data_IF_895629484118
#
_entry.id   IF_895629484118
#
_cell.length_a   1.000
_cell.length_b   1.000
_cell.length_c   1.000
_cell.angle_alpha   90.00
_cell.angle_beta   90.00
_cell.angle_gamma   90.00
#
_symmetry.space_group_name_H-M   'P 1'
#
loop_
_entity.id
_entity.type
_entity.pdbx_description
1 polymer ?
#
# COMPACT_ATOMS: atom_id res chain seq x y z
N UNK A 1 42.02 13.02 55.37
CA UNK A 1 41.12 12.28 54.38
C UNK A 1 39.98 12.41 54.41
N UNK A 2 38.83 12.90 53.34
CA UNK A 2 37.07 12.88 53.78
C UNK A 2 36.85 12.48 52.40
N UNK A 3 36.31 11.42 51.79
CA UNK A 3 35.70 11.69 50.47
C UNK A 3 34.42 11.56 50.18
N UNK A 4 34.48 12.63 49.44
CA UNK A 4 33.13 12.90 48.61
C UNK A 4 32.42 12.11 48.34
N UNK A 5 30.61 11.61 48.35
CA UNK A 5 30.10 10.92 47.79
C UNK A 5 29.42 11.69 46.58
N UNK A 6 29.73 11.44 45.38
CA UNK A 6 28.86 11.79 44.04
C UNK A 6 27.74 10.95 44.74
N UNK A 7 26.40 12.15 44.48
CA UNK A 7 25.55 11.64 44.25
C UNK A 7 24.95 11.26 42.73
N UNK A 8 24.54 10.28 41.90
CA UNK A 8 24.05 10.21 40.75
C UNK A 8 23.08 10.46 40.46
N UNK A 9 22.39 12.03 39.98
CA UNK A 9 21.12 12.44 39.81
C UNK A 9 21.18 11.67 38.05
N UNK A 10 20.18 10.69 38.18
CA UNK A 10 19.74 10.68 36.53
C UNK A 10 18.15 10.83 36.61
N UNK A 11 18.20 12.16 35.86
CA UNK A 11 16.82 12.39 35.51
C UNK A 11 16.24 11.41 34.87
N UNK A 12 14.52 11.60 34.79
CA UNK A 12 13.49 9.93 34.46
C UNK A 12 13.60 10.78 32.91
N UNK A 13 13.78 9.67 31.81
CA UNK A 13 13.31 9.91 30.86
C UNK A 13 12.08 9.93 30.51
N UNK A 14 11.99 11.27 30.35
CA UNK A 14 10.68 11.86 29.42
C UNK A 14 10.01 10.98 28.19
N UNK A 15 9.35 9.93 28.32
CA UNK A 15 8.82 9.30 27.37
C UNK A 15 7.60 10.18 26.37
N UNK A 16 8.78 11.06 25.11
CA UNK A 16 7.82 11.40 24.01
C UNK A 16 7.02 10.87 24.00
N UNK A 17 5.42 11.10 23.52
CA UNK A 17 4.28 10.63 23.31
C UNK A 17 4.86 10.79 21.29
N UNK A 18 4.44 9.52 20.51
CA UNK A 18 5.08 9.68 19.54
C UNK A 18 3.68 10.48 19.14
N UNK A 19 4.34 10.79 17.55
CA UNK A 19 3.46 11.45 16.57
C UNK A 19 1.98 10.72 16.38
N UNK A 20 0.83 11.89 15.42
CA UNK A 20 -0.33 11.36 15.40
C UNK A 20 -0.26 10.59 14.00
N UNK A 21 -0.85 9.43 13.84
CA UNK A 21 -0.56 9.10 12.34
C UNK A 21 -1.73 10.25 11.16
N UNK A 22 -1.27 10.60 9.97
CA UNK A 22 -1.68 11.70 9.47
C UNK A 22 -2.62 10.56 8.75
N UNK A 23 -3.81 10.89 8.05
CA UNK A 23 -4.76 9.69 7.85
C UNK A 23 -4.22 10.08 6.03
N UNK A 24 -4.36 9.20 5.30
CA UNK A 24 -3.86 8.55 4.00
C UNK A 24 -4.64 7.61 2.90
N UNK A 25 -4.84 7.58 1.78
CA UNK A 25 -4.92 6.69 1.07
C UNK A 25 -4.35 6.43 -0.25
N UNK A 26 -4.36 5.19 -0.32
CA UNK A 26 -3.26 4.70 -1.38
C UNK A 26 -4.30 3.67 -2.72
N UNK A 27 -4.07 3.35 -3.86
CA UNK A 27 -4.76 2.41 -4.71
C UNK A 27 -3.50 1.66 -5.64
N UNK A 28 -3.83 0.52 -5.18
CA UNK A 28 -3.22 -0.35 -5.99
C UNK A 28 -3.72 -0.49 -7.29
N UNK A 29 -3.15 0.45 -8.64
CA UNK A 29 -4.05 0.19 -9.78
C UNK A 29 -3.74 -0.49 -10.61
N UNK A 30 -4.27 -1.60 -10.73
CA UNK A 30 -4.47 -2.76 -12.25
C UNK A 30 -4.88 -2.37 -13.48
N UNK A 31 -3.63 -2.27 -14.44
CA UNK A 31 -4.19 -2.38 -16.11
C UNK A 31 -4.87 -2.88 -16.40
N UNK A 32 -5.49 -3.11 -17.90
CA UNK A 32 -6.24 -4.00 -18.29
C UNK A 32 -5.64 -5.49 -18.40
N UNK A 33 -3.81 -5.43 -18.14
CA UNK A 33 -2.91 -6.57 -18.59
C UNK A 33 -2.95 -7.20 -17.19
N UNK A 34 -3.54 -6.50 -15.97
CA UNK A 34 -2.99 -6.62 -14.90
C UNK A 34 -1.64 -6.44 -14.05
N UNK A 35 -1.34 -5.71 -14.52
CA UNK A 35 0.14 -4.67 -14.30
C UNK A 35 -0.01 -4.04 -13.27
N UNK A 36 1.01 -3.61 -12.21
CA UNK A 36 0.46 -2.86 -11.07
C UNK A 36 1.39 -1.58 -11.87
N UNK A 37 0.37 -0.42 -10.90
CA UNK A 37 0.95 0.72 -11.36
C UNK A 37 2.16 1.18 -10.00
N UNK A 38 3.54 1.23 -10.03
CA UNK A 38 4.05 2.03 -9.05
C UNK A 38 4.48 3.47 -9.67
N UNK A 39 4.73 4.61 -8.76
CA UNK A 39 5.54 5.54 -8.98
C UNK A 39 7.00 5.95 -8.15
N UNK A 40 7.57 6.14 -8.89
CA UNK A 40 8.89 6.44 -8.26
C UNK A 40 8.97 8.23 -7.81
N UNK A 41 9.07 8.01 -6.19
CA UNK A 41 8.96 9.08 -5.43
C UNK A 41 10.73 10.24 -5.90
N UNK A 42 10.33 11.23 -5.85
CA UNK A 42 12.01 12.21 -5.64
C UNK A 42 12.79 11.89 -4.76
N UNK A 43 14.06 12.65 -4.60
CA UNK A 43 15.19 11.94 -3.95
C UNK A 43 14.67 13.08 -3.03
N UNK A 44 14.16 14.73 -2.65
CA UNK A 44 13.59 15.21 -1.80
C UNK A 44 12.61 15.26 -1.08
N UNK A 45 11.91 13.60 -1.44
CA UNK A 45 10.58 13.55 -0.88
C UNK A 45 11.07 13.38 0.68
N UNK A 46 10.01 13.97 2.04
CA UNK A 46 10.26 14.30 2.81
C UNK A 46 10.04 12.55 3.94
N UNK A 47 9.32 11.98 2.92
CA UNK A 47 9.03 10.29 3.57
C UNK A 47 9.31 9.19 2.32
N UNK A 48 10.05 8.10 2.47
CA UNK A 48 9.58 7.12 1.41
C UNK A 48 10.51 7.94 -0.01
N UNK A 49 11.84 8.70 0.50
CA UNK A 49 12.30 9.39 -0.90
C UNK A 49 13.30 7.61 -1.66
N UNK A 50 13.29 8.09 -2.94
CA UNK A 50 13.56 7.43 -4.08
C UNK A 50 12.54 6.04 -4.05
N UNK A 51 11.86 6.22 -3.20
CA UNK A 51 10.97 5.09 -2.96
C UNK A 51 9.77 4.24 -4.49
N UNK A 52 9.57 3.25 -5.09
CA UNK A 52 8.79 3.12 -5.34
C UNK A 52 7.49 3.10 -4.82
N UNK A 53 6.49 3.50 -5.21
CA UNK A 53 5.03 3.51 -4.09
C UNK A 53 3.77 3.27 -4.86
N UNK A 54 2.91 2.09 -4.69
CA UNK A 54 1.40 2.81 -4.97
C UNK A 54 0.97 4.55 -5.14
N UNK A 55 0.38 5.15 -6.04
CA UNK A 55 -0.22 6.17 -6.12
C UNK A 55 -1.30 6.58 -4.82
N UNK A 56 -0.77 7.58 -4.26
CA UNK A 56 -1.46 7.91 -3.06
C UNK A 56 -1.10 8.57 -1.83
N UNK A 57 -1.83 9.57 -0.83
CA UNK A 57 -1.20 10.43 0.05
C UNK A 57 -2.32 11.25 1.18
N UNK A 58 -1.82 12.14 1.89
CA UNK A 58 -2.82 12.26 2.35
C UNK A 58 -4.10 13.07 2.10
N UNK A 59 -5.59 12.85 3.09
CA UNK A 59 -6.45 13.36 2.69
C UNK A 59 -6.11 14.74 3.54
N UNK A 60 -7.03 15.65 2.55
CA UNK A 60 -7.36 17.05 2.28
C UNK A 60 -8.96 17.61 2.36
N UNK A 61 -8.51 18.44 4.02
CA UNK A 61 -10.37 18.74 4.19
C UNK A 61 -11.20 19.26 3.04
N UNK A 62 -10.39 20.19 2.50
CA UNK A 62 -10.53 20.74 1.17
C UNK A 62 -11.23 19.96 -0.02
N UNK A 63 -10.42 18.71 -0.43
CA UNK A 63 -10.63 18.07 -1.32
C UNK A 63 -11.72 17.02 -1.69
N UNK A 64 -11.02 16.51 -0.20
CA UNK A 64 -11.52 14.71 0.31
C UNK A 64 -12.82 14.63 1.37
N UNK A 65 -13.19 16.21 2.09
CA UNK A 65 -13.78 16.26 2.87
C UNK A 65 -13.46 15.76 4.22
N UNK A 66 -14.19 16.23 5.56
CA UNK A 66 -13.29 16.00 7.06
C UNK A 66 -13.61 14.91 6.97
N UNK A 67 -12.09 14.32 7.95
CA UNK A 67 -12.00 13.57 8.96
C UNK A 67 -12.04 13.12 10.07
N UNK A 68 -12.49 12.44 10.90
CA UNK A 68 -12.71 12.07 12.00
C UNK A 68 -11.33 12.42 13.09
N UNK A 69 -11.86 12.62 14.33
CA UNK A 69 -10.67 13.65 14.74
C UNK A 69 -9.60 12.47 15.68
N UNK A 70 -8.62 12.75 15.78
CA UNK A 70 -7.30 11.65 16.36
C UNK A 70 -8.05 10.36 17.31
N UNK A 71 -8.69 11.02 18.29
CA UNK A 71 -8.96 9.99 19.55
C UNK A 71 -10.45 9.90 18.51
N UNK A 72 -11.13 9.42 18.33
CA UNK A 72 -12.32 9.03 17.02
C UNK A 72 -11.56 7.29 16.59
N UNK A 73 -12.30 6.21 17.25
CA UNK A 73 -11.52 5.39 16.22
C UNK A 73 -12.03 5.22 14.31
N UNK A 74 -12.87 5.46 14.70
CA UNK A 74 -13.89 6.16 12.91
C UNK A 74 -12.63 6.53 12.32
N UNK A 75 -11.77 7.32 12.88
CA UNK A 75 -10.43 7.94 11.90
C UNK A 75 -9.86 6.54 11.18
N UNK A 76 -9.84 5.50 11.52
CA UNK A 76 -9.05 4.52 10.94
C UNK A 76 -10.26 3.35 10.17
N UNK A 77 -11.49 3.79 10.14
CA UNK A 77 -12.66 3.21 9.49
C UNK A 77 -12.28 4.01 7.63
N UNK A 78 -12.50 2.92 6.64
CA UNK A 78 -12.92 3.24 5.45
C UNK A 78 -13.97 4.42 5.42
N UNK A 79 -14.06 5.35 4.65
CA UNK A 79 -15.01 6.45 4.83
C UNK A 79 -14.88 7.18 3.04
N UNK A 80 -16.10 8.21 2.56
CA UNK A 80 -15.94 8.79 1.51
C UNK A 80 -14.79 9.25 1.44
N UNK A 81 -14.17 9.81 2.34
CA UNK A 81 -12.82 10.99 2.55
C UNK A 81 -11.88 9.93 2.20
N UNK A 82 -11.64 8.96 2.71
CA UNK A 82 -10.99 8.07 2.28
C UNK A 82 -10.55 7.66 0.80
N UNK A 83 -11.83 7.73 0.28
CA UNK A 83 -12.09 7.12 -1.50
C UNK A 83 -11.92 7.78 -1.99
N UNK A 84 -12.12 9.18 -1.75
CA UNK A 84 -11.89 10.60 -2.63
C UNK A 84 -10.29 10.73 -2.48
N UNK A 85 -10.00 10.65 -1.17
CA UNK A 85 -8.26 11.31 -1.37
C UNK A 85 -7.29 9.96 -2.26
N UNK A 86 -8.24 8.82 -2.14
CA UNK A 86 -7.51 7.77 -3.23
C UNK A 86 -7.06 8.04 -5.02
N UNK A 87 -8.84 8.80 -4.94
CA UNK A 87 -8.84 8.92 -6.84
C UNK A 87 -8.20 10.15 -6.33
N UNK A 88 -8.17 11.07 -6.28
CA UNK A 88 -7.21 12.19 -6.58
C UNK A 88 -6.36 12.15 -5.96
N UNK A 89 -5.18 11.59 -5.53
CA UNK A 89 -3.97 11.40 -5.36
C UNK A 89 -3.44 10.52 -6.46
N UNK A 90 -4.29 9.42 -6.76
CA UNK A 90 -3.69 9.04 -7.90
C UNK A 90 -4.31 9.80 -9.18
N UNK A 91 -4.67 11.00 -9.13
CA UNK A 91 -5.09 11.61 -10.56
C UNK A 91 -3.96 12.74 -10.49
N UNK A 92 -3.83 13.09 -9.28
CA UNK A 92 -2.25 14.33 -9.11
C UNK A 92 -1.11 13.57 -9.36
N UNK A 93 -0.62 12.77 -9.03
CA UNK A 93 0.30 11.67 -9.20
C UNK A 93 0.90 10.88 -10.16
N UNK A 94 -0.36 10.52 -11.11
CA UNK A 94 -0.03 9.68 -12.20
C UNK A 94 -0.90 10.32 -13.09
N UNK A 95 -2.04 11.41 -12.78
CA UNK A 95 -2.63 11.81 -14.56
C UNK A 95 -3.72 10.44 -14.47
N UNK A 96 -3.89 9.81 -13.94
CA UNK A 96 -5.04 8.60 -14.55
C UNK A 96 -6.14 8.98 -13.46
N UNK A 97 -7.33 9.68 -14.27
CA UNK A 97 -8.53 9.94 -13.63
C UNK A 97 -9.28 8.83 -13.79
N UNK A 98 -9.67 8.29 -12.24
CA UNK A 98 -10.84 7.26 -12.09
C UNK A 98 -12.20 8.24 -12.32
N UNK A 99 -12.72 8.21 -12.66
CA UNK A 99 -13.90 9.09 -12.85
C UNK A 99 -14.86 8.27 -13.88
N UNK A 100 -15.78 8.49 -13.80
CA UNK A 100 -17.18 8.10 -14.83
C UNK A 100 -18.02 9.12 -15.19
N UNK A 101 -18.28 9.19 -16.36
CA UNK A 101 -19.57 9.72 -16.99
C UNK A 101 -20.73 9.90 -16.65
N UNK A 102 -21.20 11.07 -15.94
CA UNK A 102 -22.69 11.31 -16.28
C UNK A 102 -22.99 10.70 -14.39
N UNK A 103 -22.75 8.90 -14.56
CA UNK A 103 -23.11 8.69 -13.63
C UNK A 103 -22.60 7.61 -12.79
N UNK A 104 -22.61 6.93 -11.81
CA UNK A 104 -21.92 6.04 -11.62
C UNK A 104 -21.45 4.26 -11.98
N UNK A 105 -23.05 4.45 -13.31
CA UNK A 105 -22.71 3.30 -13.88
C UNK A 105 -22.19 3.96 -15.75
N UNK A 106 -21.86 5.33 -15.45
CA UNK A 106 -21.33 5.73 -17.16
C UNK A 106 -19.69 4.72 -17.52
N UNK A 107 -19.31 4.87 -18.67
CA UNK A 107 -18.06 4.85 -18.83
C UNK A 107 -17.15 5.36 -18.00
N UNK A 108 -15.78 5.08 -17.78
CA UNK A 108 -14.88 5.91 -17.58
C UNK A 108 -14.39 7.17 -17.86
N UNK A 109 -14.56 8.21 -17.78
CA UNK A 109 -14.63 9.78 -17.78
C UNK A 109 -12.91 9.67 -18.62
N UNK A 110 -13.35 10.35 -19.93
CA UNK A 110 -12.44 10.47 -20.64
C UNK A 110 -11.91 11.75 -21.05
N UNK A 111 -10.62 13.09 -21.11
CA UNK A 111 -10.16 14.10 -20.99
C UNK A 111 -9.36 14.45 -22.30
N UNK A 112 -9.10 15.37 -22.57
CA UNK A 112 -8.15 15.38 -23.63
C UNK A 112 -7.01 15.64 -22.55
N UNK A 113 -5.41 15.41 -23.06
CA UNK A 113 -4.63 15.43 -22.22
C UNK A 113 -4.11 16.91 -22.09
N UNK A 114 -4.33 17.89 -22.66
CA UNK A 114 -4.00 19.12 -22.08
C UNK A 114 -5.27 19.73 -20.97
N UNK A 115 -6.52 19.23 -21.48
CA UNK A 115 -7.30 19.87 -20.22
C UNK A 115 -7.18 19.01 -19.14
N UNK A 116 -6.85 18.28 -19.11
CA UNK A 116 -6.55 16.98 -17.57
C UNK A 116 -4.98 17.68 -17.13
N UNK A 117 -4.32 17.87 -17.89
CA UNK A 117 -3.19 18.41 -17.54
C UNK A 117 -3.18 19.87 -16.64
N UNK A 118 -4.06 20.79 -17.54
CA UNK A 118 -4.12 21.96 -16.96
C UNK A 118 -5.44 21.69 -15.85
N UNK A 119 -6.26 20.87 -15.23
CA UNK A 119 -7.10 20.80 -14.42
C UNK A 119 -6.05 19.94 -13.06
N UNK A 120 -5.16 19.09 -13.26
CA UNK A 120 -4.31 18.52 -12.29
C UNK A 120 -2.92 19.45 -11.70
N UNK A 121 -2.83 20.11 -12.42
CA UNK A 121 -2.20 21.28 -12.31
C UNK A 121 -2.85 22.38 -10.52
N UNK A 122 -3.92 22.68 -11.99
CA UNK A 122 -5.14 23.26 -10.73
C UNK A 122 -5.18 22.86 -9.60
N UNK A 123 -5.67 21.42 -9.57
CA UNK A 123 -6.18 20.71 -7.85
C UNK A 123 -5.20 20.71 -7.41
N UNK A 124 -3.56 20.43 -7.72
CA UNK A 124 -2.44 20.49 -7.06
C UNK A 124 -2.02 21.30 -6.56
N UNK A 125 -2.17 22.82 -6.78
CA UNK A 125 -1.90 23.93 -6.19
C UNK A 125 -2.92 24.51 -5.45
N UNK A 126 -4.33 23.72 -5.05
CA UNK A 126 -5.57 24.13 -4.08
C UNK A 126 -6.27 25.26 -4.80
N UNK A 127 -5.79 25.45 -6.01
CA UNK A 127 -6.88 26.87 -6.51
C UNK A 127 -8.40 26.15 -6.67
N UNK A 128 -8.67 25.06 -7.20
CA UNK A 128 -9.35 24.39 -7.57
C UNK A 128 -9.76 22.66 -6.52
N UNK A 129 -10.88 23.17 -5.89
CA UNK A 129 -12.04 21.62 -5.70
C UNK A 129 -11.84 20.15 -6.55
N UNK A 130 -11.09 19.35 -6.21
CA UNK A 130 -10.99 18.25 -6.84
C UNK A 130 -12.66 17.41 -7.27
N UNK A 131 -13.58 17.43 -6.33
CA UNK A 131 -14.73 17.02 -6.45
C UNK A 131 -15.57 18.07 -7.15
N UNK A 132 -15.59 19.69 -7.13
CA UNK A 132 -16.14 20.56 -7.58
C UNK A 132 -15.61 20.40 -9.08
N UNK A 133 -14.37 20.59 -9.54
CA UNK A 133 -14.04 20.46 -10.68
C UNK A 133 -14.32 19.24 -11.45
N UNK A 134 -14.70 17.83 -11.09
CA UNK A 134 -15.31 17.30 -11.26
C UNK A 134 -16.82 16.94 -11.77
N UNK A 135 -17.60 17.61 -10.96
CA UNK A 135 -19.00 17.91 -11.25
C UNK A 135 -19.11 18.92 -12.04
N UNK A 136 -18.35 20.09 -12.66
CA UNK A 136 -18.35 20.94 -13.34
C UNK A 136 -17.99 20.55 -14.68
N UNK A 137 -17.61 19.14 -14.87
CA UNK A 137 -17.44 18.68 -16.43
C UNK A 137 -18.10 16.76 -16.20
N UNK A 138 -19.29 17.10 -15.66
CA UNK A 138 -19.94 15.83 -15.83
C UNK A 138 -19.64 14.79 -15.22
N UNK A 139 -18.27 15.15 -14.79
CA UNK A 139 -17.59 13.95 -13.69
C UNK A 139 -18.32 13.17 -12.43
N UNK A 140 -18.37 11.74 -12.53
CA UNK A 140 -18.77 10.90 -11.17
C UNK A 140 -17.29 10.37 -10.47
N UNK A 141 -16.71 10.71 -9.09
CA UNK A 141 -15.56 9.93 -8.93
C UNK A 141 -16.16 8.68 -8.81
N UNK A 142 -15.26 7.18 -9.17
CA UNK A 142 -15.55 5.89 -8.83
C UNK A 142 -15.59 5.34 -8.09
N UNK A 143 -15.94 5.93 -6.86
CA UNK A 143 -15.51 5.59 -5.25
C UNK A 143 -16.27 3.90 -5.11
N UNK A 144 -17.08 3.54 -5.77
CA UNK A 144 -17.63 2.35 -5.75
C UNK A 144 -16.57 1.13 -6.43
N UNK A 145 -16.08 1.64 -7.58
CA UNK A 145 -14.86 0.41 -7.77
C UNK A 145 -14.26 -0.12 -7.27
N UNK A 146 -13.60 1.17 -6.10
CA UNK A 146 -12.67 0.89 -4.44
C UNK A 146 -12.75 0.09 -3.88
N UNK A 147 -12.18 -1.61 -4.39
CA UNK A 147 -12.28 -2.48 -3.09
C UNK A 147 -11.28 -2.05 -1.82
N UNK A 148 -11.58 -2.01 -0.87
CA UNK A 148 -11.04 -1.78 0.66
C UNK A 148 -10.35 -3.04 0.60
N UNK A 149 -8.76 -2.78 0.73
CA UNK A 149 -8.17 -3.86 0.97
C UNK A 149 -6.99 -3.99 2.45
N UNK A 150 -6.42 -3.19 2.97
CA UNK A 150 -5.88 -3.59 4.18
C UNK A 150 -5.56 -2.14 4.39
N UNK A 151 -5.21 -1.19 6.03
CA UNK A 151 -5.11 -0.63 6.50
C UNK A 151 -3.62 -0.01 7.22
N UNK A 152 -2.76 0.16 6.63
CA UNK A 152 -1.52 0.18 7.46
C UNK A 152 -1.32 1.20 8.15
N UNK A 153 -0.89 1.50 9.26
CA UNK A 153 -0.34 2.42 10.56
C UNK A 153 1.02 2.21 10.54
N UNK A 154 1.75 3.77 10.82
CA UNK A 154 3.05 3.58 11.14
C UNK A 154 3.58 3.10 12.42
N UNK A 155 4.52 2.37 12.72
CA UNK A 155 4.73 2.42 14.16
C UNK A 155 5.55 3.50 15.03
N UNK A 156 5.35 3.69 16.06
CA UNK A 156 5.79 5.01 16.87
C UNK A 156 7.01 4.82 16.51
N UNK A 157 8.47 4.71 16.00
CA UNK A 157 9.75 4.98 15.91
C UNK A 157 9.88 6.63 15.24
N UNK A 158 9.14 5.89 13.61
CA UNK A 158 9.29 7.18 12.78
C UNK A 158 8.85 8.59 13.08
N UNK A 159 9.49 10.07 12.69
CA UNK A 159 9.08 11.11 12.93
C UNK A 159 8.02 11.63 12.38
N UNK A 160 7.18 10.90 10.96
CA UNK A 160 6.00 11.18 10.36
C UNK A 160 5.51 9.59 10.35
N UNK A 161 4.11 9.45 10.73
CA UNK A 161 3.36 8.43 10.83
C UNK A 161 1.75 9.00 10.06
N UNK A 162 1.40 7.37 9.76
CA UNK A 162 0.54 7.60 8.73
C UNK A 162 -0.75 6.51 9.00
N UNK A 163 -1.67 6.70 9.01
CA UNK A 163 -2.88 5.71 8.69
C UNK A 163 -3.64 5.69 7.46
N UNK A 164 -3.11 5.16 6.10
CA UNK A 164 -3.25 4.48 5.22
C UNK A 164 -4.10 3.47 5.06
N UNK A 165 -5.23 4.13 4.44
CA UNK A 165 -6.20 2.99 3.44
C UNK A 165 -5.84 2.03 2.10
N UNK A 166 -5.38 1.22 2.19
CA UNK A 166 -5.14 0.76 0.87
C UNK A 166 -6.13 0.16 0.18
N UNK A 167 -6.61 0.81 -1.42
CA UNK A 167 -7.78 -0.28 -1.75
C UNK A 167 -7.07 -0.86 -3.17
N UNK A 168 -7.27 -1.81 -3.54
CA UNK A 168 -7.72 -2.46 -5.05
C UNK A 168 -8.51 -1.80 -5.91
N UNK A 169 -8.03 -1.19 -7.22
CA UNK A 169 -8.34 -0.53 -8.34
C UNK A 169 -8.52 -1.33 -9.88
N UNK A 170 -9.64 -2.38 -10.37
CA UNK A 170 -8.77 -2.75 -11.33
C UNK A 170 -9.55 -1.69 -12.69
N UNK A 171 -8.71 -1.25 -13.63
CA UNK A 171 -9.14 -0.82 -14.78
C UNK A 171 -10.04 -1.81 -15.58
N UNK A 172 -11.24 -1.36 -16.46
CA UNK A 172 -11.76 -1.87 -17.23
C UNK A 172 -10.89 -3.20 -18.27
N UNK A 173 -11.17 -4.21 -18.12
CA UNK A 173 -10.23 -5.13 -19.26
C UNK A 173 -10.88 -4.53 -20.97
N UNK A 174 -11.65 -4.34 -20.74
CA UNK A 174 -12.63 -3.79 -22.15
C UNK A 174 -12.33 -2.34 -22.31
N UNK A 175 -11.98 -1.79 -23.51
CA UNK A 175 -11.97 -0.46 -23.80
C UNK A 175 -13.23 -0.41 -24.88
N UNK A 176 -13.60 1.07 -25.25
CA UNK A 176 -14.83 0.75 -26.10
C UNK A 176 -14.34 0.29 -27.28
N UNK A 177 -15.51 -0.43 -27.99
CA UNK A 177 -14.99 -1.03 -29.66
C UNK A 177 -15.21 0.20 -30.36
N UNK A 178 -15.40 1.46 -30.00
CA UNK A 178 -14.86 2.63 -30.91
C UNK A 178 -13.31 2.66 -31.09
N UNK A 179 -13.16 2.54 -32.28
CA UNK A 179 -11.32 2.27 -32.24
C UNK A 179 -10.87 3.99 -31.99
N UNK A 180 -11.66 4.79 -32.01
CA UNK A 180 -10.84 6.00 -31.73
C UNK A 180 -11.03 6.71 -29.65
N UNK A 181 -12.64 5.83 -30.00
CA UNK A 181 -12.46 6.05 -28.46
C UNK A 181 -11.52 4.75 -27.41
N UNK A 182 -11.44 4.04 -28.09
CA UNK A 182 -10.50 2.88 -27.48
C UNK A 182 -8.72 3.63 -27.16
N UNK A 183 -8.32 4.07 -28.21
CA UNK A 183 -7.51 4.88 -28.42
C UNK A 183 -7.16 6.15 -27.48
N UNK A 184 -7.66 7.18 -27.58
CA UNK A 184 -8.14 7.74 -26.73
C UNK A 184 -8.32 7.56 -25.10
N UNK A 185 -8.76 6.63 -24.57
CA UNK A 185 -8.82 6.17 -23.30
C UNK A 185 -7.20 5.04 -23.23
N UNK A 186 -6.83 4.51 -24.10
CA UNK A 186 -5.72 4.02 -23.76
C UNK A 186 -4.54 5.43 -23.40
N UNK A 187 -4.27 6.16 -24.31
CA UNK A 187 -3.23 7.08 -23.95
C UNK A 187 -3.94 8.05 -22.89
N UNK A 188 -5.03 7.57 -22.12
CA UNK A 188 -5.46 8.59 -21.02
C UNK A 188 -4.99 7.29 -19.70
N UNK A 189 -4.74 6.67 -20.00
CA UNK A 189 -4.00 5.27 -19.09
C UNK A 189 -2.68 5.11 -18.89
N UNK A 190 -1.66 6.40 -20.19
CA UNK A 190 -0.90 5.68 -19.66
C UNK A 190 0.08 7.10 -18.80
N UNK A 191 0.19 6.74 -17.69
CA UNK A 191 0.91 7.31 -15.87
C UNK A 191 1.89 8.44 -16.98
N UNK A 192 1.33 9.74 -16.35
CA UNK A 192 2.59 10.25 -16.32
C UNK A 192 2.95 11.29 -15.10
N UNK A 193 4.46 11.10 -14.94
CA UNK A 193 4.99 12.19 -13.88
C UNK A 193 4.35 13.43 -13.87
N UNK A 194 4.00 14.18 -12.82
CA UNK A 194 4.13 15.10 -11.73
C UNK A 194 4.43 16.09 -12.37
N UNK A 195 5.05 16.29 -13.52
CA UNK A 195 6.72 17.28 -14.11
C UNK A 195 7.89 17.33 -12.99
N UNK A 196 7.69 16.00 -12.09
CA UNK A 196 9.27 16.39 -11.25
C UNK A 196 8.96 16.38 -9.41
N UNK A 197 7.14 17.08 -9.22
CA UNK A 197 7.45 17.89 -8.19
C UNK A 197 7.21 16.74 -6.84
N UNK A 198 6.97 15.63 -7.15
CA UNK A 198 6.51 14.68 -6.19
C UNK A 198 7.41 13.40 -7.13
N UNK A 199 7.02 13.33 -8.30
CA UNK A 199 7.20 11.70 -8.89
C UNK A 199 8.07 11.66 -9.99
N UNK A 200 8.84 11.33 -9.71
CA UNK A 200 10.02 11.28 -11.42
C UNK A 200 9.60 10.48 -12.61
N UNK A 201 8.94 9.37 -12.27
CA UNK A 201 8.23 8.11 -12.93
C UNK A 201 7.32 7.52 -12.33
N UNK A 202 6.55 7.31 -13.33
CA UNK A 202 4.85 6.34 -13.38
C UNK A 202 5.03 5.72 -14.36
N UNK A 203 4.76 3.87 -13.49
CA UNK A 203 5.25 2.73 -14.56
C UNK A 203 4.21 1.52 -13.89
N UNK A 204 3.38 0.62 -15.00
CA UNK A 204 3.23 -0.56 -15.34
C UNK A 204 4.11 -1.57 -14.95
N UNK A 205 4.13 -2.46 -14.27
CA UNK A 205 4.83 -3.48 -14.69
C UNK A 205 3.87 -5.11 -13.75
N UNK A 206 4.23 -6.13 -14.11
CA UNK A 206 4.12 -7.20 -13.67
C UNK A 206 4.48 -7.08 -12.12
N UNK A 207 3.52 -8.11 -11.77
CA UNK A 207 4.02 -7.89 -10.19
C UNK A 207 5.34 -8.78 -9.60
N UNK A 208 5.54 -9.94 -10.61
CA UNK A 208 6.69 -10.17 -10.08
C UNK A 208 7.86 -9.76 -10.88
N UNK A 209 7.80 -9.03 -12.08
CA UNK A 209 8.83 -7.73 -12.35
C UNK A 209 9.25 -6.91 -10.85
N UNK A 210 8.01 -6.52 -10.44
CA UNK A 210 8.42 -5.64 -9.13
C UNK A 210 8.68 -6.27 -7.87
N UNK A 211 9.01 -7.26 -7.90
CA UNK A 211 9.49 -8.15 -6.68
C UNK A 211 11.07 -8.73 -7.30
N UNK A 212 11.17 -9.51 -8.34
CA UNK A 212 12.38 -9.49 -9.32
C UNK A 212 13.84 -8.21 -8.97
N UNK A 213 13.14 -7.22 -9.00
CA UNK A 213 13.69 -5.51 -9.37
C UNK A 213 13.86 -5.64 -8.44
N UNK A 214 13.59 -5.47 -7.14
CA UNK A 214 13.45 -5.55 -5.77
C UNK A 214 14.83 -6.73 -5.07
N UNK A 215 14.54 -7.52 -5.37
CA UNK A 215 15.58 -8.28 -5.29
C UNK A 215 16.87 -8.34 -5.54
N UNK A 216 16.80 -7.76 -6.69
CA UNK A 216 18.19 -7.16 -7.19
C UNK A 216 18.80 -5.38 -7.15
N UNK A 217 17.59 -5.11 -6.02
CA UNK A 217 18.06 -3.73 -5.37
C UNK A 217 17.56 -2.51 -6.09
N UNK A 218 17.20 -2.82 -7.38
CA UNK A 218 16.84 -2.06 -8.79
C UNK A 218 15.80 -0.82 -8.24
N UNK A 219 15.06 -1.43 -7.49
CA UNK A 219 13.86 -0.70 -6.83
C UNK A 219 13.42 -0.47 -5.43
N UNK A 220 13.13 0.34 -4.60
CA UNK A 220 12.93 0.10 -3.27
C UNK A 220 11.63 0.02 -2.94
N UNK A 221 11.09 -0.94 -2.10
CA UNK A 221 9.90 -1.40 -2.02
C UNK A 221 9.62 -1.35 -0.28
N UNK A 222 9.48 -0.61 0.19
CA UNK A 222 8.95 -0.37 1.54
C UNK A 222 8.03 -1.71 1.72
N UNK A 223 7.73 -1.97 3.23
CA UNK A 223 7.26 -3.15 3.53
C UNK A 223 5.48 -3.38 3.26
N UNK A 224 4.84 -2.01 3.50
CA UNK A 224 3.60 -1.88 2.56
C UNK A 224 3.53 -2.40 1.55
N UNK A 225 4.66 -2.11 0.36
CA UNK A 225 4.32 -2.12 -1.06
C UNK A 225 4.82 -3.26 -1.04
N UNK A 226 5.75 -4.35 -0.64
CA UNK A 226 6.42 -5.68 -1.25
C UNK A 226 5.17 -6.58 -0.45
N UNK A 227 4.85 -6.27 0.98
CA UNK A 227 3.87 -7.06 1.24
C UNK A 227 2.39 -7.34 0.13
N UNK A 228 1.81 -6.34 -0.43
CA UNK A 228 0.40 -6.42 -0.54
C UNK A 228 0.85 -6.76 -1.87
N UNK A 229 2.33 -6.08 -2.97
CA UNK A 229 2.33 -6.79 -4.14
C UNK A 229 2.83 -8.54 -4.29
N UNK A 230 3.06 -9.05 -3.04
CA UNK A 230 3.56 -10.43 -2.86
C UNK A 230 2.10 -11.15 -2.80
N UNK A 231 1.21 -10.53 -2.03
CA UNK A 231 -0.19 -11.31 -1.62
C UNK A 231 -0.70 -11.27 -3.02
N UNK A 232 -0.90 -10.18 -4.21
CA UNK A 232 -1.09 -9.94 -5.11
C UNK A 232 -0.81 -10.87 -6.50
N UNK A 233 0.78 -11.54 -5.92
CA UNK A 233 1.65 -12.43 -7.02
C UNK A 233 1.52 -13.77 -7.08
N UNK A 234 0.41 -13.98 -6.09
CA UNK A 234 -0.12 -15.61 -5.89
C UNK A 234 -1.36 -15.58 -7.32
N UNK A 235 -2.18 -14.56 -7.61
CA UNK A 235 -3.18 -14.33 -8.29
C UNK A 235 -2.54 -13.42 -10.11
N UNK A 236 -1.07 -12.69 -9.79
CA UNK A 236 -1.55 -12.02 -10.67
C UNK A 236 -0.53 -12.52 -11.71
N UNK A 237 -0.21 -13.39 -12.76
CA UNK A 237 0.77 -14.06 -12.94
C UNK A 237 1.29 -13.61 -14.55
N UNK A 238 0.83 -12.22 -14.77
CA UNK A 238 1.77 -11.69 -15.80
C UNK A 238 0.88 -12.01 -16.97
N UNK A 239 1.30 -11.82 -18.49
CA UNK A 239 0.70 -12.59 -19.67
C UNK A 239 0.87 -14.11 -19.61
N UNK A 240 -0.64 -14.54 -21.21
CA UNK A 240 -0.60 -15.86 -20.93
C UNK A 240 0.89 -16.85 -21.50
N UNK A 241 1.18 -17.96 -21.34
CA UNK A 241 2.16 -18.31 -21.21
C UNK A 241 2.42 -18.40 -23.18
N UNK A 242 3.39 -18.51 -23.61
CA UNK A 242 3.49 -18.74 -24.88
C UNK A 242 2.87 -20.31 -25.72
N UNK A 243 1.85 -19.71 -26.48
CA UNK A 243 1.02 -21.20 -27.17
C UNK A 243 -0.76 -21.08 -26.34
N UNK A 244 -0.36 -20.34 -25.35
CA UNK A 244 -2.22 -20.33 -24.98
C UNK A 244 -3.34 -20.65 -25.78
N UNK A 245 -4.17 -21.47 -25.66
CA UNK A 245 -4.74 -21.34 -26.32
C UNK A 245 -6.50 -20.36 -25.59
N UNK A 246 -6.42 -19.93 -24.71
CA UNK A 246 -7.42 -19.05 -24.25
C UNK A 246 -7.10 -17.84 -24.77
N UNK A 247 -8.59 -17.25 -25.04
CA UNK A 247 -8.13 -15.45 -25.21
C UNK A 247 -7.57 -15.00 -24.14
N UNK A 248 -6.83 -13.88 -24.47
CA UNK A 248 -5.43 -13.06 -23.64
C UNK A 248 -6.38 -12.67 -22.07
N UNK A 249 -7.44 -11.99 -22.60
CA UNK A 249 -8.92 -11.32 -21.62
C UNK A 249 -9.41 -12.62 -21.03
N UNK A 250 -9.60 -13.38 -21.21
CA UNK A 250 -10.12 -14.40 -20.14
C UNK A 250 -9.27 -14.84 -19.09
N UNK A 251 -7.85 -14.90 -19.37
CA UNK A 251 -6.89 -15.13 -18.83
C UNK A 251 -6.74 -14.05 -17.66
N UNK A 252 -6.64 -12.57 -18.08
CA UNK A 252 -7.09 -11.64 -16.97
C UNK A 252 -8.13 -11.36 -16.32
N UNK A 253 -9.17 -11.52 -17.04
CA UNK A 253 -10.06 -11.92 -16.14
C UNK A 253 -10.71 -13.28 -14.67
N UNK A 254 -9.84 -14.18 -15.42
CA UNK A 254 -9.64 -15.04 -14.51
C UNK A 254 -8.90 -14.71 -13.28
N UNK A 255 -7.60 -14.12 -13.27
CA UNK A 255 -7.07 -13.54 -12.31
C UNK A 255 -7.54 -12.99 -11.52
N UNK A 256 -8.56 -11.37 -11.85
CA UNK A 256 -9.07 -10.89 -11.17
C UNK A 256 -10.24 -11.59 -10.34
N UNK A 257 -10.74 -12.59 -10.69
CA UNK A 257 -11.82 -13.37 -9.98
C UNK A 257 -11.21 -14.23 -9.23
N UNK A 258 -9.73 -14.54 -9.14
CA UNK A 258 -9.31 -15.38 -8.14
C UNK A 258 -8.88 -13.84 -7.11
N UNK A 259 -8.48 -12.89 -7.59
CA UNK A 259 -7.97 -12.01 -6.85
C UNK A 259 -9.28 -11.23 -5.33
N UNK A 260 -10.63 -11.17 -6.47
CA UNK A 260 -12.10 -10.93 -5.62
C UNK A 260 -12.13 -11.48 -4.36
N UNK A 261 -12.56 -12.76 -4.90
CA UNK A 261 -12.53 -14.09 -3.91
C UNK A 261 -11.32 -14.09 -3.04
N UNK A 262 -10.19 -13.82 -3.12
CA UNK A 262 -8.96 -13.79 -1.97
C UNK A 262 -9.27 -12.61 -1.36
N UNK A 263 -9.98 -11.31 -1.58
CA UNK A 263 -10.18 -9.74 -0.93
C UNK A 263 -11.52 -10.15 0.29
N UNK A 264 -12.36 -11.20 -0.42
CA UNK A 264 -13.81 -11.40 0.33
C UNK A 264 -13.68 -12.60 1.51
N UNK A 265 -12.55 -13.44 1.61
CA UNK A 265 -12.60 -14.66 2.04
C UNK A 265 -12.22 -14.54 3.37
N UNK A 266 -12.97 -14.88 4.07
CA UNK A 266 -12.73 -15.07 5.52
C UNK A 266 -12.99 -16.91 5.97
N UNK A 267 -11.75 -17.56 7.16
CA UNK A 267 -10.27 -16.84 7.36
C UNK A 267 -9.42 -16.44 6.65
N UNK A 268 -8.91 -15.55 6.82
CA UNK A 268 -7.81 -15.11 5.49
C UNK A 268 -6.61 -15.82 5.58
N UNK A 269 -6.38 -16.81 6.77
CA UNK A 269 -5.40 -17.71 6.58
C UNK A 269 -5.16 -19.14 6.01
N UNK A 270 -4.33 -19.77 5.88
CA UNK A 270 -4.30 -20.46 5.06
C UNK A 270 -3.61 -21.97 6.04
N UNK A 271 -2.78 -21.14 6.70
CA UNK A 271 -2.00 -22.40 7.38
C UNK A 271 -3.08 -22.76 9.07
N UNK A 272 -3.27 -23.99 9.04
CA UNK A 272 -4.04 -24.29 10.48
C UNK A 272 -4.47 -23.33 11.57
N UNK A 273 -2.43 -23.41 12.38
CA UNK A 273 -2.15 -22.28 13.18
C UNK A 273 -3.24 -20.84 13.01
N UNK A 274 -2.53 -20.55 12.35
CA UNK A 274 -3.18 -19.23 11.87
C UNK A 274 -4.58 -18.89 11.73
N UNK A 275 -5.15 -19.72 11.15
CA UNK A 275 -6.53 -19.62 11.09
C UNK A 275 -7.66 -20.06 12.63
N UNK A 276 -6.34 -20.67 13.59
CA UNK A 276 -6.87 -20.50 14.50
C UNK A 276 -7.19 -19.02 15.58
N UNK A 277 -6.19 -18.41 14.81
CA UNK A 277 -5.74 -16.78 15.80
C UNK A 277 -7.12 -16.03 15.17
N UNK A 278 -7.34 -14.79 16.16
CA UNK A 278 -8.65 -14.20 15.75
C UNK A 278 -8.46 -13.14 14.80
N UNK A 279 -7.60 -13.07 14.18
CA UNK A 279 -7.22 -11.83 13.18
C UNK A 279 -7.52 -12.75 11.61
N UNK A 280 -7.46 -14.19 11.75
CA UNK A 280 -8.19 -14.73 10.38
C UNK A 280 -9.50 -14.90 10.27
N UNK A 281 -9.92 -13.93 11.65
CA UNK A 281 -11.80 -14.16 11.06
C UNK A 281 -12.32 -12.45 10.54
N UNK A 282 -10.96 -11.45 10.66
CA UNK A 282 -10.93 -10.16 10.29
C UNK A 282 -10.91 -10.60 8.81
N UNK A 283 -12.34 -9.64 8.02
CA UNK A 283 -11.71 -9.54 6.58
C UNK A 283 -10.68 -8.62 6.11
N UNK A 284 -10.10 -8.91 4.69
CA UNK A 284 -8.53 -8.13 4.61
C UNK A 284 -9.21 -6.44 4.74
N UNK A 285 -10.27 -6.05 4.27
CA UNK A 285 -10.92 -4.87 4.13
C UNK A 285 -10.76 -4.18 5.36
N UNK A 286 -10.68 -4.58 6.52
CA UNK A 286 -10.50 -4.00 7.78
C UNK A 286 -9.69 -4.36 8.33
N UNK A 287 -8.71 -5.04 8.09
CA UNK A 287 -7.52 -5.12 8.76
C UNK A 287 -6.70 -4.24 9.28
N UNK A 288 -5.66 -3.87 10.09
CA UNK A 288 -4.88 -3.00 10.28
C UNK A 288 -3.76 -3.78 10.50
N UNK A 289 -2.05 -3.45 9.77
CA UNK A 289 -1.20 -3.69 10.47
C UNK A 289 -0.02 -2.62 10.63
N UNK A 290 0.43 -2.44 11.66
CA UNK A 290 1.27 -2.05 12.45
C UNK A 290 2.57 -2.45 12.63
N UNK A 291 3.78 -2.92 11.58
CA UNK A 291 4.38 -3.68 11.70
C UNK A 291 4.87 -3.34 13.42
N UNK A 292 5.23 -5.03 13.61
CA UNK A 292 6.69 -4.80 14.89
C UNK A 292 7.73 -6.03 14.81
N UNK A 293 8.72 -5.39 15.24
CA UNK A 293 9.93 -6.13 14.98
C UNK A 293 10.06 -7.29 16.11
N UNK A 294 10.32 -8.74 15.76
CA UNK A 294 9.91 -9.28 16.86
C UNK A 294 11.65 -9.80 17.17
N UNK A 295 12.90 -9.20 16.00
CA UNK A 295 14.09 -9.32 16.35
C UNK A 295 14.75 -9.42 15.00
N UNK A 296 16.18 -9.57 14.92
CA UNK A 296 16.84 -10.12 14.07
C UNK A 296 17.18 -11.54 13.55
N UNK A 297 17.27 -12.19 12.29
CA UNK A 297 16.82 -13.40 12.01
C UNK A 297 18.56 -13.88 12.24
N UNK A 298 18.49 -15.07 12.69
CA UNK A 298 19.96 -15.41 12.98
C UNK A 298 20.78 -15.57 11.96
N UNK A 299 20.14 -16.23 10.68
CA UNK A 299 20.65 -17.03 9.69
C UNK A 299 21.78 -15.56 9.09
N UNK A 300 20.73 -14.49 8.87
CA UNK A 300 21.12 -13.68 7.87
C UNK A 300 21.17 -12.24 7.95
N UNK A 301 20.24 -12.05 9.26
CA UNK A 301 20.20 -10.45 10.33
C UNK A 301 19.19 -9.81 9.63
N UNK A 302 18.09 -10.33 8.82
CA UNK A 302 17.23 -9.76 8.66
C UNK A 302 15.84 -8.97 9.61
N UNK A 303 15.27 -7.70 9.78
CA UNK A 303 14.54 -7.50 10.67
C UNK A 303 13.23 -8.69 10.39
N UNK A 304 12.79 -9.29 10.98
CA UNK A 304 11.55 -9.91 11.04
C UNK A 304 10.41 -9.34 11.75
N UNK A 305 9.45 -8.74 10.53
CA UNK A 305 8.64 -8.09 11.31
C UNK A 305 7.32 -8.78 11.40
N UNK A 306 6.15 -8.81 12.56
CA UNK A 306 5.40 -9.16 12.65
C UNK A 306 4.09 -8.29 12.24
N UNK A 307 2.82 -8.46 11.29
CA UNK A 307 2.29 -7.88 10.91
C UNK A 307 0.78 -8.10 11.69
N UNK A 308 0.56 -8.68 12.44
CA UNK A 308 -1.11 -8.96 13.16
C UNK A 308 -1.02 -7.91 13.96
N UNK A 309 -0.60 -6.79 14.48
CA UNK A 309 -0.63 -5.71 15.55
C UNK A 309 -1.63 -4.95 14.69
N UNK A 310 -2.53 -3.88 15.31
CA UNK A 310 -2.78 -3.09 14.66
C UNK A 310 -2.46 -1.56 14.73
N UNK A 311 -1.21 -1.51 15.73
CA UNK A 311 -0.76 0.00 16.85
C UNK A 311 -1.42 0.23 17.74
N UNK A 312 -0.67 1.48 18.11
CA UNK A 312 -1.22 1.81 19.87
C UNK A 312 -2.43 2.31 20.05
N UNK A 313 -2.92 3.32 18.66
CA UNK A 313 -4.34 4.07 18.66
C UNK A 313 -5.93 2.81 18.68
N UNK A 314 -5.35 1.63 18.26
CA UNK A 314 -6.33 0.82 17.95
C UNK A 314 -6.04 -0.51 19.03
N UNK A 315 -5.53 -0.53 20.19
CA UNK A 315 -5.49 -1.26 20.93
C UNK A 315 -6.46 -1.96 21.75
N UNK A 316 -6.74 -2.82 21.77
CA UNK A 316 -8.30 -3.12 22.14
C UNK A 316 -9.69 -2.95 21.50
N UNK A 317 -9.20 -2.78 20.49
CA UNK A 317 -10.41 -2.30 19.54
C UNK A 317 -11.16 -3.61 18.87
N UNK A 318 -10.51 -4.94 19.17
CA UNK A 318 -10.93 -6.39 18.18
C UNK A 318 -10.03 -6.43 16.70
N UNK A 319 -9.75 -4.99 16.59
CA UNK A 319 -8.55 -5.05 14.82
C UNK A 319 -7.19 -5.92 15.14
N UNK A 320 -7.14 -6.64 14.15
CA UNK A 320 -5.58 -6.54 13.73
C UNK A 320 -5.39 -7.33 12.48
N UNK A 321 -4.10 -7.32 12.05
CA UNK A 321 -3.55 -7.56 10.68
C UNK A 321 -3.50 -9.10 10.34
N UNK A 322 -2.24 -9.12 9.30
CA UNK A 322 -1.92 -10.81 9.02
C UNK A 322 -1.00 -11.55 10.21
N UNK A 323 -1.66 -12.28 10.39
CA UNK A 323 -1.03 -13.05 11.87
C UNK A 323 0.00 -14.37 10.71
N UNK A 324 -0.28 -14.99 9.80
CA UNK A 324 0.12 -16.09 9.36
C UNK A 324 1.66 -15.28 8.86
N UNK A 325 1.70 -14.54 8.05
CA UNK A 325 3.09 -14.10 7.71
C UNK A 325 3.88 -13.11 8.37
N UNK A 326 5.11 -12.91 7.85
CA UNK A 326 5.96 -11.86 8.86
C UNK A 326 6.39 -11.72 7.03
N UNK A 327 7.06 -10.16 7.14
CA UNK A 327 8.12 -9.93 6.46
C UNK A 327 9.44 -9.69 6.76
N UNK A 328 10.56 -10.26 6.16
CA UNK A 328 12.06 -10.15 6.27
C UNK A 328 12.68 -9.03 6.13
N UNK A 329 13.30 -8.14 6.45
CA UNK A 329 13.78 -7.06 5.46
C UNK A 329 14.69 -6.57 6.46
N UNK A 330 16.17 -6.26 5.41
CA UNK A 330 17.28 -5.25 5.62
C UNK A 330 16.86 -3.99 5.87
N UNK A 331 17.28 -2.88 6.71
CA UNK A 331 16.79 -1.77 6.77
C UNK A 331 18.19 -1.07 6.35
N UNK A 332 18.49 -0.44 5.54
CA UNK A 332 19.75 0.03 4.74
C UNK A 332 19.83 2.10 4.98
N UNK A 333 20.74 2.86 4.77
CA UNK A 333 20.73 4.08 4.42
C UNK A 333 20.53 4.34 3.10
N UNK A 334 19.98 3.48 2.15
CA UNK A 334 19.32 3.66 1.06
C UNK A 334 17.37 3.08 0.78
N UNK A 335 17.28 2.49 2.70
CA UNK A 335 16.08 2.25 2.35
C UNK A 335 15.85 0.20 2.49
N UNK A 336 14.65 -0.22 2.46
CA UNK A 336 14.78 -1.60 2.23
C UNK A 336 14.96 -2.11 1.71
N UNK A 337 16.24 -3.16 1.99
CA UNK A 337 16.18 -4.21 0.84
C UNK A 337 16.43 -5.52 1.02
N UNK A 338 16.38 -6.61 0.21
CA UNK A 338 16.31 -8.21 0.09
C UNK A 338 14.99 -8.44 1.34
N UNK A 339 13.82 -7.88 0.94
CA UNK A 339 12.14 -8.03 1.30
C UNK A 339 11.64 -9.60 0.85
N UNK A 340 11.47 -10.47 1.98
CA UNK A 340 10.40 -11.41 1.35
C UNK A 340 9.67 -11.71 2.38
N UNK A 341 8.17 -12.33 2.07
CA UNK A 341 7.23 -13.20 3.30
C UNK A 341 7.18 -14.21 2.87
N UNK A 342 7.11 -14.64 4.09
CA UNK A 342 7.29 -15.96 4.90
C UNK A 342 6.72 -16.49 6.22
N UNK A 343 5.97 -17.90 6.29
CA UNK A 343 5.20 -18.35 7.70
C UNK A 343 5.40 -17.77 8.61
N UNK A 344 5.05 -17.47 9.71
CA UNK A 344 5.55 -16.84 10.91
C UNK A 344 5.85 -18.54 11.56
N UNK A 345 5.19 -19.07 11.37
CA UNK A 345 5.84 -20.66 12.41
C UNK A 345 6.86 -21.00 11.57
N UNK A 346 6.96 -21.35 10.62
CA UNK A 346 8.34 -21.44 9.64
C UNK A 346 9.30 -20.60 10.24
N UNK A 347 9.57 -19.49 10.01
CA UNK A 347 10.61 -18.58 10.71
C UNK A 347 10.84 -18.62 12.67
N UNK A 348 9.86 -19.10 13.30
CA UNK A 348 10.04 -19.44 14.57
C UNK A 348 10.53 -20.81 14.98
N UNK A 349 10.35 -21.67 14.10
CA UNK A 349 10.92 -23.19 14.04
C UNK A 349 12.09 -22.94 13.31
N UNK A 350 13.04 -22.18 12.42
CA UNK A 350 14.12 -21.98 12.48
C UNK A 350 15.14 -21.18 13.25
N UNK A 351 14.43 -20.22 13.71
CA UNK A 351 14.79 -19.23 14.92
C UNK A 351 15.25 -20.15 16.33
N UNK A 352 14.52 -21.11 16.64
CA UNK A 352 14.41 -22.16 17.84
C UNK A 352 15.56 -22.89 17.69
N UNK A 353 15.67 -23.52 15.78
CA UNK A 353 16.87 -24.75 15.63
C UNK A 353 18.39 -23.23 15.92
N UNK A 354 18.28 -22.09 15.30
CA UNK A 354 19.54 -21.50 15.17
C UNK A 354 20.07 -21.21 16.61
N UNK A 355 19.36 -20.96 17.57
CA UNK A 355 19.64 -20.39 18.98
C UNK A 355 20.54 -21.76 19.45
N UNK A 356 19.31 -23.20 19.21
CA UNK A 356 19.76 -24.17 19.84
C UNK A 356 21.50 -24.53 19.72
N UNK A 357 21.50 -24.81 17.88
CA UNK A 357 22.68 -24.92 17.60
C UNK A 357 24.21 -23.71 18.18
N UNK A 358 23.72 -22.74 18.50
CA UNK A 358 24.98 -21.57 19.26
C UNK A 358 24.77 -22.19 20.21
N UNK A 359 24.04 -22.57 21.02
CA UNK A 359 24.29 -22.71 22.04
C UNK A 359 25.28 -24.22 22.66
N UNK A 360 25.00 -25.10 21.52
CA UNK A 360 25.30 -26.28 21.74
C UNK A 360 26.86 -26.25 21.51
N UNK A 361 27.51 -25.27 20.43
CA UNK A 361 28.59 -24.88 19.87
C UNK A 361 29.60 -24.28 21.12
N UNK A 362 28.56 -22.90 21.73
CA UNK A 362 29.15 -22.37 22.67
C UNK A 362 29.70 -23.62 24.17
N UNK A 363 29.27 -24.08 24.17
CA UNK A 363 29.70 -25.48 25.41
C UNK A 363 30.58 -26.75 25.24
N UNK A 364 31.02 -26.24 23.49
CA UNK A 364 32.38 -27.19 23.47
C UNK A 364 33.66 -26.25 23.57
#
# INVERSE_FOLDING_TARGET
MQKGTRESSSAPKTVKTPPEPRPSSSIILLSPTNQVLLLHRVKTSTSFALAHVFPGGNLSDFHDGSVPPPNNPQRHRDSLAYRLGAIRETFEESGILLAREGSKDGPLLNLATSERDKARKAIYEGDISFGKWLESIGGVADTESLLPFTRWLTPPGPPKRFTTQMYVYMLPLETSLDPVLSAAQSEALIPTPDGGAEITAAHFDDVATWLERQGRGEVILFPPQYFLLHLLSQFLTGAPAPGSLSPSMEHYRAQREKLRVFLDTVPTATHPKAAEHPTSQIPWADKVISPVTLGLRHSDQKSILALDKPGGELKGSGRGGDWERVVLVRFGKGGPTNAEVRGREEILVEEREAKAKDEASSKL
#
